data_IF_646137396580
#
_entry.id   IF_646137396580
#
_cell.length_a   1.000
_cell.length_b   1.000
_cell.length_c   1.000
_cell.angle_alpha   90.00
_cell.angle_beta   90.00
_cell.angle_gamma   90.00
#
_symmetry.space_group_name_H-M   'P 1'
#
loop_
_entity.id
_entity.type
_entity.pdbx_description
1 polymer ?
#
# COMPACT_ATOMS: atom_id res chain seq x y z
N UNK A 1 -16.78 17.09 -9.80
CA UNK A 1 -17.94 17.26 -8.93
C UNK A 1 -17.90 18.67 -8.97
N UNK A 2 -19.45 19.40 -8.21
CA UNK A 2 -19.43 20.96 -7.77
C UNK A 2 -18.74 21.46 -6.50
N UNK A 3 -17.80 21.67 -6.99
CA UNK A 3 -16.77 22.69 -5.31
C UNK A 3 -17.58 23.08 -4.74
N UNK A 4 -18.88 23.88 -4.72
CA UNK A 4 -19.45 24.37 -3.63
C UNK A 4 -20.68 23.47 -3.08
N UNK A 5 -21.16 22.32 -3.45
CA UNK A 5 -21.64 21.09 -3.87
C UNK A 5 -21.20 20.00 -2.86
N UNK A 6 -22.17 19.85 -1.62
CA UNK A 6 -21.44 18.51 -0.99
C UNK A 6 -22.19 17.40 -1.60
N UNK A 7 -21.35 16.33 -2.03
CA UNK A 7 -21.26 15.48 -2.88
C UNK A 7 -22.69 15.27 -4.23
N UNK A 8 -22.35 16.25 -4.23
CA UNK A 8 -23.72 16.42 -5.86
C UNK A 8 -22.54 16.74 -6.94
N UNK A 9 -23.13 15.57 -8.35
CA UNK A 9 -22.44 15.78 -9.10
C UNK A 9 -22.96 16.53 -10.31
N UNK A 10 -21.84 16.98 -11.03
CA UNK A 10 -22.30 18.14 -11.91
C UNK A 10 -23.10 18.00 -12.79
N UNK A 11 -24.05 16.99 -13.32
CA UNK A 11 -25.03 16.57 -13.69
C UNK A 11 -25.89 16.85 -13.29
N UNK A 12 -26.49 16.83 -12.15
CA UNK A 12 -27.54 16.91 -11.26
C UNK A 12 -27.36 18.22 -10.16
N UNK A 13 -26.63 19.13 -10.18
CA UNK A 13 -26.41 20.43 -9.83
C UNK A 13 -27.94 21.35 -10.57
N UNK A 14 -28.21 22.11 -9.45
CA UNK A 14 -29.58 22.59 -9.71
C UNK A 14 -28.86 24.46 -9.13
N UNK A 15 -27.68 24.55 -9.04
CA UNK A 15 -27.01 26.10 -8.54
C UNK A 15 -27.08 26.35 -9.57
N UNK A 16 -26.96 27.92 -9.67
CA UNK A 16 -26.04 29.08 -11.07
C UNK A 16 -25.06 28.12 -11.17
N UNK A 17 -23.65 27.97 -10.44
CA UNK A 17 -22.63 28.16 -10.79
C UNK A 17 -22.16 26.77 -11.61
N UNK A 18 -23.48 25.51 -11.42
CA UNK A 18 -22.91 24.50 -12.08
C UNK A 18 -23.74 24.75 -13.57
N UNK A 19 -24.63 25.69 -13.34
CA UNK A 19 -25.32 26.07 -15.41
C UNK A 19 -24.24 26.81 -16.07
N UNK A 20 -23.54 27.57 -15.05
CA UNK A 20 -22.51 28.79 -16.12
C UNK A 20 -21.17 27.17 -15.74
N UNK A 21 -20.99 26.56 -15.21
CA UNK A 21 -19.84 25.63 -15.51
C UNK A 21 -20.05 24.89 -16.87
N UNK A 22 -21.42 24.38 -16.49
CA UNK A 22 -21.72 23.65 -17.90
C UNK A 22 -21.75 24.20 -19.51
N UNK A 23 -22.13 25.76 -19.23
CA UNK A 23 -22.61 26.42 -20.58
C UNK A 23 -20.31 26.91 -20.88
N UNK A 24 -19.37 26.95 -20.03
CA UNK A 24 -18.16 27.11 -19.96
C UNK A 24 -17.69 26.01 -20.70
N UNK A 25 -17.66 24.83 -20.30
CA UNK A 25 -17.38 23.56 -20.89
C UNK A 25 -17.37 23.40 -22.71
N UNK A 26 -18.81 23.47 -22.80
CA UNK A 26 -19.59 23.26 -24.29
C UNK A 26 -18.97 24.85 -24.98
N UNK A 27 -18.77 25.60 -24.58
CA UNK A 27 -18.11 26.63 -25.46
C UNK A 27 -16.58 26.28 -25.59
N UNK A 28 -15.61 25.55 -24.48
CA UNK A 28 -14.74 25.06 -24.78
C UNK A 28 -14.73 24.45 -25.23
N UNK A 29 -15.43 22.86 -25.75
CA UNK A 29 -15.86 21.91 -26.85
C UNK A 29 -16.31 22.26 -27.91
N UNK A 30 -16.47 23.22 -27.97
CA UNK A 30 -17.34 24.01 -29.55
C UNK A 30 -15.83 24.80 -29.81
N UNK A 31 -14.86 25.26 -28.91
CA UNK A 31 -13.72 25.86 -29.94
C UNK A 31 -12.51 25.00 -29.94
N UNK A 32 -12.79 23.54 -29.90
CA UNK A 32 -12.14 22.72 -30.24
C UNK A 32 -10.96 22.20 -29.25
N UNK A 33 -11.10 22.77 -27.71
CA UNK A 33 -10.33 22.13 -26.83
C UNK A 33 -10.20 20.53 -26.39
N UNK A 34 -9.07 20.06 -25.95
CA UNK A 34 -9.01 18.46 -25.76
C UNK A 34 -10.14 18.43 -23.93
N UNK A 35 -10.52 17.45 -24.02
CA UNK A 35 -11.08 17.00 -23.27
C UNK A 35 -10.00 17.31 -21.31
N UNK A 36 -9.06 17.22 -21.58
CA UNK A 36 -7.82 17.26 -21.05
C UNK A 36 -6.97 18.63 -20.16
N UNK A 37 -7.38 19.48 -21.50
CA UNK A 37 -7.32 20.74 -21.47
C UNK A 37 -8.04 21.27 -20.40
N UNK A 38 -9.35 20.96 -20.86
CA UNK A 38 -10.50 21.36 -19.92
C UNK A 38 -10.77 21.09 -18.37
N UNK A 39 -10.47 20.05 -18.38
CA UNK A 39 -9.96 19.32 -17.05
C UNK A 39 -9.09 19.73 -16.47
N UNK A 40 -8.15 20.79 -16.99
CA UNK A 40 -6.46 20.92 -16.09
C UNK A 40 -7.10 22.85 -16.23
N UNK A 41 -7.50 23.36 -17.10
CA UNK A 41 -8.57 24.72 -16.71
C UNK A 41 -9.54 24.63 -15.08
N UNK A 42 -10.23 23.63 -15.46
CA UNK A 42 -10.93 23.53 -14.29
C UNK A 42 -10.19 23.03 -12.83
N UNK A 43 -9.56 22.01 -12.84
CA UNK A 43 -8.03 22.03 -11.72
C UNK A 43 -7.45 22.86 -11.32
N UNK A 44 -6.68 23.77 -11.84
CA UNK A 44 -6.32 25.03 -11.71
C UNK A 44 -7.26 26.13 -11.19
N UNK A 45 -8.67 26.64 -11.32
CA UNK A 45 -9.45 27.49 -11.02
C UNK A 45 -10.07 26.75 -9.89
N UNK A 46 -10.52 25.53 -9.30
CA UNK A 46 -11.25 25.51 -8.82
C UNK A 46 -10.82 24.31 -7.69
N UNK A 47 -9.90 23.80 -7.80
CA UNK A 47 -8.79 22.62 -7.01
C UNK A 47 -9.36 21.48 -7.84
N UNK A 48 -8.57 20.05 -7.51
CA UNK A 48 -8.85 18.68 -7.53
C UNK A 48 -9.57 18.35 -7.14
N UNK A 49 -10.28 18.87 -6.47
CA UNK A 49 -11.96 18.30 -6.12
C UNK A 49 -12.99 18.68 -7.22
N UNK A 50 -12.57 19.37 -8.29
CA UNK A 50 -13.48 19.16 -9.38
C UNK A 50 -13.50 17.90 -10.14
N UNK A 51 -12.05 17.21 -10.16
CA UNK A 51 -12.10 16.06 -11.10
C UNK A 51 -12.02 14.70 -10.49
N UNK A 52 -13.08 13.87 -10.73
CA UNK A 52 -13.92 12.91 -10.85
C UNK A 52 -13.02 11.41 -10.80
N UNK A 53 -12.21 11.52 -11.37
CA UNK A 53 -10.47 10.81 -11.32
C UNK A 53 -9.70 12.05 -10.94
N UNK A 54 -8.75 11.30 -9.75
CA UNK A 54 -7.29 12.05 -9.73
C UNK A 54 -6.70 12.05 -10.83
N UNK A 55 -6.18 12.83 -11.67
CA UNK A 55 -4.99 12.75 -12.91
C UNK A 55 -3.79 11.81 -12.36
N UNK A 56 -3.92 10.62 -13.68
CA UNK A 56 -2.78 9.57 -13.27
C UNK A 56 -1.56 10.14 -13.80
N UNK A 57 -1.14 11.88 -13.65
CA UNK A 57 -0.01 11.93 -14.19
C UNK A 57 0.98 12.77 -13.70
N UNK A 58 2.63 12.46 -13.56
CA UNK A 58 3.43 13.10 -12.80
C UNK A 58 3.51 12.86 -11.64
N UNK A 59 3.02 13.57 -10.62
CA UNK A 59 3.31 13.20 -9.14
C UNK A 59 2.88 11.70 -8.22
N UNK A 60 1.34 11.51 -8.73
CA UNK A 60 1.30 10.33 -8.46
C UNK A 60 1.41 9.25 -8.76
N UNK A 61 2.38 8.64 -10.14
CA UNK A 61 3.44 7.65 -10.83
C UNK A 61 4.57 7.78 -10.04
N UNK A 62 5.17 8.73 -9.64
CA UNK A 62 5.99 8.93 -8.66
C UNK A 62 5.51 8.31 -7.49
N UNK A 63 4.94 8.75 -6.49
CA UNK A 63 4.44 7.79 -5.32
C UNK A 63 4.16 6.36 -5.12
N UNK A 64 3.34 5.91 -6.20
CA UNK A 64 2.87 4.93 -6.68
C UNK A 64 3.92 3.92 -6.92
N UNK A 65 4.78 4.31 -7.59
CA UNK A 65 5.88 4.18 -8.13
C UNK A 65 7.23 3.23 -7.29
N UNK A 66 7.13 4.33 -6.62
CA UNK A 66 7.63 3.99 -5.04
C UNK A 66 7.80 3.70 -4.26
N UNK A 67 5.95 3.29 -3.70
CA UNK A 67 5.38 2.50 -2.81
C UNK A 67 5.24 1.01 -3.86
N UNK A 68 5.05 1.44 -5.25
CA UNK A 68 5.04 -0.11 -5.58
C UNK A 68 6.37 -0.98 -5.62
N UNK A 69 7.46 -0.18 -5.88
CA UNK A 69 8.68 -0.45 -6.17
C UNK A 69 9.58 -1.15 -4.67
N UNK A 70 9.17 -0.42 -3.81
CA UNK A 70 9.73 -0.56 -2.34
C UNK A 70 9.20 -2.09 -2.16
N UNK A 71 7.70 -2.35 -2.30
CA UNK A 71 7.06 -3.23 -1.84
C UNK A 71 7.93 -4.79 -2.57
N UNK A 72 7.79 -4.47 -4.29
CA UNK A 72 8.53 -5.44 -4.71
C UNK A 72 10.24 -6.19 -4.55
N UNK A 73 10.74 -4.61 -3.84
CA UNK A 73 12.08 -4.75 -3.68
C UNK A 73 12.14 -6.01 -2.27
N UNK A 74 10.88 -5.09 -1.24
CA UNK A 74 11.48 -5.93 -0.06
C UNK A 74 10.70 -7.50 -0.24
N UNK A 75 9.69 -7.65 -1.03
CA UNK A 75 9.47 -9.46 -1.58
C UNK A 75 10.78 -10.17 -2.41
N UNK A 76 11.10 -9.10 -2.94
CA UNK A 76 12.58 -9.85 -3.88
C UNK A 76 13.05 -10.04 -2.80
N UNK A 77 14.13 -8.98 -1.91
CA UNK A 77 14.47 -9.98 -1.19
C UNK A 77 14.24 -10.85 -0.02
N UNK A 78 13.48 -10.88 0.40
CA UNK A 78 12.55 -12.08 1.08
C UNK A 78 12.08 -13.14 0.81
N UNK A 79 12.24 -13.12 -0.62
CA UNK A 79 12.16 -14.59 -1.34
C UNK A 79 13.25 -15.40 -1.73
N UNK A 80 14.43 -14.17 -2.53
CA UNK A 80 15.76 -14.44 -2.10
C UNK A 80 16.67 -15.04 -0.68
N UNK A 81 16.21 -14.62 0.02
CA UNK A 81 16.78 -14.87 1.74
C UNK A 81 15.98 -16.43 1.82
N UNK A 82 14.45 -16.83 1.52
CA UNK A 82 13.96 -17.74 1.98
C UNK A 82 14.95 -18.68 1.21
N UNK A 83 14.94 -18.66 -0.31
CA UNK A 83 15.39 -19.93 -1.40
C UNK A 83 16.85 -20.02 -0.92
N UNK A 84 17.95 -18.83 -0.36
CA UNK A 84 19.06 -19.63 0.06
C UNK A 84 18.89 -20.03 1.21
N UNK A 85 18.09 -19.89 2.48
CA UNK A 85 18.28 -20.33 3.78
C UNK A 85 18.01 -22.28 3.04
N UNK A 86 16.77 -22.26 2.21
CA UNK A 86 16.03 -23.69 2.28
C UNK A 86 17.40 -24.22 1.54
N UNK A 87 18.19 -23.46 0.49
CA UNK A 87 19.07 -23.79 -0.04
C UNK A 87 20.37 -24.51 0.80
N UNK A 88 20.48 -23.54 1.80
CA UNK A 88 22.02 -23.53 2.87
C UNK A 88 21.53 -25.03 3.97
N UNK A 89 20.06 -25.19 4.26
CA UNK A 89 19.39 -25.84 4.99
C UNK A 89 19.86 -27.16 4.61
N UNK A 90 20.53 -27.60 4.06
CA UNK A 90 21.13 -28.84 4.00
C UNK A 90 22.25 -29.39 4.83
N UNK A 91 22.79 -28.38 5.69
CA UNK A 91 23.88 -28.51 6.65
C UNK A 91 23.22 -27.70 8.37
N UNK A 92 22.45 -28.04 7.92
CA UNK A 92 22.32 -27.54 9.91
C UNK A 92 22.23 -29.05 10.15
N UNK A 93 23.00 -29.98 11.17
CA UNK A 93 23.22 -31.13 11.69
C UNK A 93 22.43 -30.83 12.58
N UNK A 94 20.96 -32.10 12.33
CA UNK A 94 20.02 -32.16 13.08
C UNK A 94 20.39 -32.35 14.85
N UNK A 95 20.91 -31.87 15.34
CA UNK A 95 21.83 -32.92 16.50
C UNK A 95 21.84 -31.39 17.14
N UNK A 96 21.78 -29.85 16.81
CA UNK A 96 22.52 -29.24 18.38
C UNK A 96 21.36 -28.07 19.20
N UNK A 97 20.46 -29.21 18.93
CA UNK A 97 19.31 -28.56 19.96
C UNK A 97 17.95 -29.37 20.38
N UNK A 98 18.55 -30.35 20.86
CA UNK A 98 17.72 -31.21 21.43
C UNK A 98 18.65 -32.80 21.84
N UNK A 99 19.67 -32.90 22.14
CA UNK A 99 20.58 -33.64 22.65
C UNK A 99 20.65 -33.02 24.18
N UNK A 100 20.43 -32.63 25.16
CA UNK A 100 20.87 -32.69 26.69
C UNK A 100 22.39 -33.82 26.85
N UNK A 101 23.47 -32.63 27.56
CA UNK A 101 24.52 -33.50 27.34
C UNK A 101 24.57 -34.08 28.61
N UNK A 102 25.17 -35.02 28.72
CA UNK A 102 24.93 -36.04 29.61
C UNK A 102 25.15 -35.44 31.44
N UNK A 103 25.49 -34.07 31.36
CA UNK A 103 25.69 -33.71 32.26
C UNK A 103 24.42 -32.94 33.31
N UNK A 104 23.89 -32.33 31.66
CA UNK A 104 22.34 -31.69 31.89
C UNK A 104 21.14 -32.54 32.35
N UNK A 105 21.64 -34.07 31.69
CA UNK A 105 20.11 -34.84 32.40
C UNK A 105 20.75 -35.97 33.29
N UNK A 106 21.70 -35.88 33.84
CA UNK A 106 22.66 -36.26 35.40
C UNK A 106 21.62 -35.01 36.46
N UNK A 107 21.91 -33.39 35.99
CA UNK A 107 21.58 -32.31 36.87
C UNK A 107 19.81 -32.70 36.77
N UNK A 108 18.83 -33.19 35.88
CA UNK A 108 17.72 -33.01 35.59
C UNK A 108 17.15 -34.05 36.49
N UNK A 109 17.83 -35.30 36.89
CA UNK A 109 17.80 -35.98 37.10
C UNK A 109 17.84 -36.32 38.61
N UNK A 110 18.22 -35.41 39.26
CA UNK A 110 18.86 -35.05 40.72
C UNK A 110 17.73 -34.08 41.14
N UNK A 111 17.13 -33.07 40.32
CA UNK A 111 16.09 -32.44 40.58
C UNK A 111 14.71 -32.64 40.93
N UNK A 112 14.74 -34.19 39.62
CA UNK A 112 13.34 -34.64 40.22
C UNK A 112 13.22 -35.78 41.42
N UNK A 113 13.84 -36.54 41.80
CA UNK A 113 14.36 -36.84 42.86
C UNK A 113 14.46 -36.33 44.48
N UNK A 114 14.81 -34.50 43.90
CA UNK A 114 14.70 -34.06 45.28
C UNK A 114 13.58 -33.63 45.86
N UNK A 115 12.62 -33.74 44.40
CA UNK A 115 10.80 -33.15 44.47
C UNK A 115 10.09 -34.30 45.06
N UNK A 116 10.39 -35.36 44.55
CA UNK A 116 9.31 -36.30 44.85
C UNK A 116 9.47 -37.18 46.64
N UNK A 117 11.40 -36.41 46.79
CA UNK A 117 11.31 -36.86 48.74
C UNK A 117 10.61 -36.04 49.36
N UNK A 118 10.10 -34.47 48.83
CA UNK A 118 9.58 -33.51 49.79
C UNK A 118 7.91 -33.98 50.36
N UNK A 119 7.14 -34.72 49.28
CA UNK A 119 5.65 -35.17 49.38
C UNK A 119 5.80 -36.67 50.55
#
# INVERSE_FOLDING_TARGET
MCPRCINVRLDHCELTICEDMRAEIRDQLAAGRSGDDILLFFSDRFGDAVLAELPREGFNLWLFGWVGGSILFVVAIGATALWRMRRGAALVPAGAGGALDASEERWLDEQIRAREGRE
#
